data_IF_869080398521
#
_entry.id   IF_869080398521
#
_cell.length_a   1.000
_cell.length_b   1.000
_cell.length_c   1.000
_cell.angle_alpha   90.00
_cell.angle_beta   90.00
_cell.angle_gamma   90.00
#
_symmetry.space_group_name_H-M   'P 1'
#
loop_
_entity.id
_entity.type
_entity.pdbx_description
1 polymer ?
#
# COMPACT_ATOMS: atom_id res chain seq x y z
N UNK A 1 -7.04 -14.96 0.20
CA UNK A 1 -7.65 -15.47 -0.17
C UNK A 1 -8.83 -14.81 -1.18
N UNK A 2 -9.45 -15.07 -2.39
CA UNK A 2 -9.89 -13.68 -3.37
C UNK A 2 -11.61 -13.86 -2.79
N UNK A 3 -11.64 -12.48 -2.39
CA UNK A 3 -13.33 -12.24 -2.22
C UNK A 3 -13.76 -12.17 -3.60
N UNK A 4 -14.02 -13.20 -4.35
CA UNK A 4 -14.89 -13.67 -5.80
C UNK A 4 -15.57 -14.62 -5.71
N UNK A 5 -16.64 -14.39 -5.54
CA UNK A 5 -18.13 -15.89 -5.53
C UNK A 5 -19.10 -14.76 -7.21
N UNK A 6 -19.30 -16.41 -7.82
CA UNK A 6 -20.08 -15.13 -8.71
C UNK A 6 -21.27 -15.38 -8.65
N UNK A 7 -21.45 -14.80 -7.33
CA UNK A 7 -23.55 -14.36 -7.31
C UNK A 7 -23.28 -12.69 -6.83
N UNK A 8 -24.37 -12.24 -7.08
CA UNK A 8 -24.31 -10.63 -6.72
C UNK A 8 -24.23 -10.96 -5.36
N UNK A 9 -23.07 -10.76 -4.61
CA UNK A 9 -22.68 -10.68 -3.22
C UNK A 9 -22.23 -9.31 -2.64
N UNK A 10 -23.22 -8.22 -2.05
CA UNK A 10 -23.22 -7.29 -1.63
C UNK A 10 -22.60 -7.38 -0.57
N UNK A 11 -21.33 -6.38 -0.79
CA UNK A 11 -20.48 -6.07 0.42
C UNK A 11 -20.84 -5.61 1.48
N UNK A 12 -21.15 -6.02 2.88
CA UNK A 12 -21.63 -5.02 3.78
C UNK A 12 -20.38 -4.91 4.80
N UNK A 13 -20.67 -3.75 5.27
CA UNK A 13 -19.38 -3.50 6.66
C UNK A 13 -19.05 -4.47 7.29
N UNK A 14 -20.60 -5.19 7.83
CA UNK A 14 -20.09 -6.47 8.64
C UNK A 14 -19.06 -7.42 8.05
N UNK A 15 -19.41 -7.67 6.81
CA UNK A 15 -18.49 -8.74 5.79
C UNK A 15 -17.19 -8.41 6.32
N UNK A 16 -17.18 -7.03 6.20
CA UNK A 16 -15.42 -6.25 6.44
C UNK A 16 -14.55 -6.36 7.65
N UNK A 17 -15.66 -5.99 8.47
CA UNK A 17 -15.54 -6.32 10.00
C UNK A 17 -14.71 -7.39 10.50
N UNK A 18 -15.44 -8.42 9.63
CA UNK A 18 -15.81 -10.12 10.18
C UNK A 18 -14.32 -10.52 9.69
N UNK A 19 -13.53 -9.93 8.94
CA UNK A 19 -12.68 -10.64 7.53
C UNK A 19 -11.27 -9.66 8.51
N UNK A 20 -11.49 -8.35 8.89
CA UNK A 20 -10.72 -7.99 9.70
C UNK A 20 -10.44 -8.56 11.20
N UNK A 21 -11.94 -8.86 11.95
CA UNK A 21 -11.72 -9.50 13.44
C UNK A 21 -10.51 -10.72 13.21
N UNK A 22 -10.93 -11.30 12.10
CA UNK A 22 -10.18 -12.47 11.97
C UNK A 22 -8.57 -12.74 12.09
N UNK A 23 -8.34 -11.29 11.00
CA UNK A 23 -6.54 -11.26 10.90
C UNK A 23 -6.14 -11.23 12.51
N UNK A 24 -6.67 -10.00 12.95
CA UNK A 24 -6.43 -9.80 14.88
C UNK A 24 -6.54 -10.88 15.42
N UNK A 25 -7.15 -12.08 15.06
CA UNK A 25 -7.48 -12.87 16.13
C UNK A 25 -6.33 -13.78 15.66
N UNK A 26 -6.04 -14.21 14.76
CA UNK A 26 -5.06 -14.74 13.82
C UNK A 26 -3.29 -14.41 14.90
N UNK A 27 -3.36 -12.94 14.57
CA UNK A 27 -2.24 -12.30 15.47
C UNK A 27 -1.73 -12.00 16.44
N UNK A 28 -3.13 -12.46 17.51
CA UNK A 28 -3.04 -12.68 19.17
C UNK A 28 -2.93 -13.96 19.53
N UNK A 29 -3.02 -14.78 18.42
CA UNK A 29 -3.27 -16.31 18.94
C UNK A 29 -1.39 -16.52 18.31
N UNK A 30 -0.72 -16.20 17.88
CA UNK A 30 0.62 -16.49 17.74
C UNK A 30 1.39 -16.60 18.64
N UNK A 31 1.63 -17.73 18.91
CA UNK A 31 2.64 -17.87 19.77
C UNK A 31 4.57 -16.76 20.16
N UNK A 32 4.42 -16.40 21.19
CA UNK A 32 5.30 -15.47 21.26
C UNK A 32 6.59 -15.52 20.60
N UNK A 33 7.26 -16.75 20.45
CA UNK A 33 8.43 -16.81 19.51
C UNK A 33 8.28 -16.40 18.19
N UNK A 34 6.91 -16.43 17.54
CA UNK A 34 6.58 -15.76 16.17
C UNK A 34 5.74 -14.25 16.20
N UNK A 35 5.08 -14.20 17.48
CA UNK A 35 4.52 -12.74 17.76
C UNK A 35 5.22 -11.42 17.70
N UNK A 36 6.78 -11.83 19.22
CA UNK A 36 7.72 -10.59 19.17
C UNK A 36 8.80 -11.04 18.55
N UNK A 37 8.96 -11.24 17.21
CA UNK A 37 9.93 -11.57 16.29
C UNK A 37 10.43 -10.59 15.87
N UNK A 38 10.07 -9.00 16.10
CA UNK A 38 10.82 -7.44 16.03
C UNK A 38 11.37 -7.46 17.84
N UNK A 39 11.31 -8.13 18.70
CA UNK A 39 12.20 -7.65 19.58
C UNK A 39 13.13 -8.99 19.54
N UNK A 40 13.28 -9.99 18.78
CA UNK A 40 14.58 -10.90 18.39
C UNK A 40 15.49 -11.18 17.58
N UNK A 41 16.56 -10.96 18.10
CA UNK A 41 18.08 -10.84 16.63
C UNK A 41 17.36 -12.02 15.69
N UNK A 42 17.04 -13.10 16.36
CA UNK A 42 17.20 -14.24 16.02
C UNK A 42 15.89 -14.50 15.00
N UNK A 43 15.16 -13.54 14.68
CA UNK A 43 13.87 -14.20 13.55
C UNK A 43 13.99 -14.70 12.80
N UNK A 44 13.56 -15.41 12.52
CA UNK A 44 13.42 -16.72 10.96
C UNK A 44 12.99 -15.66 9.95
N UNK A 45 13.73 -15.53 8.53
CA UNK A 45 13.19 -14.86 7.93
C UNK A 45 11.51 -14.75 6.98
N UNK A 46 11.38 -16.04 7.36
CA UNK A 46 9.67 -16.46 6.82
C UNK A 46 8.49 -16.21 7.79
N UNK A 47 9.10 -15.64 9.07
CA UNK A 47 8.88 -15.60 9.96
C UNK A 47 8.17 -14.15 10.11
N UNK A 48 9.34 -12.92 9.59
CA UNK A 48 9.27 -11.79 9.38
C UNK A 48 8.61 -11.48 7.76
N UNK A 49 8.30 -12.65 6.97
CA UNK A 49 7.69 -12.40 5.62
C UNK A 49 6.36 -12.43 5.95
N UNK A 50 5.92 -13.62 7.06
CA UNK A 50 4.32 -13.72 6.92
C UNK A 50 4.48 -12.49 8.11
N UNK A 51 4.60 -12.00 9.33
CA UNK A 51 4.39 -10.77 9.59
C UNK A 51 4.02 -9.65 8.65
N UNK A 52 5.17 -9.31 7.73
CA UNK A 52 4.98 -8.62 6.67
C UNK A 52 3.80 -8.63 5.63
N UNK A 53 3.69 -9.87 5.46
CA UNK A 53 2.23 -10.27 4.71
C UNK A 53 1.11 -10.11 5.46
N UNK A 54 0.43 -10.56 6.90
CA UNK A 54 -0.15 -10.22 7.80
C UNK A 54 -0.36 -8.51 8.03
N UNK A 55 0.56 -7.15 8.04
CA UNK A 55 0.31 -6.29 7.80
C UNK A 55 -0.39 -6.19 6.48
N UNK A 56 -0.05 -6.19 5.37
CA UNK A 56 -0.40 -6.24 4.19
C UNK A 56 -1.79 -6.57 3.68
N UNK A 57 -2.15 -7.79 4.69
CA UNK A 57 -3.86 -8.47 3.96
C UNK A 57 -4.66 -7.29 4.96
N UNK A 58 -3.92 -6.38 6.30
CA UNK A 58 -5.56 -5.52 6.49
C UNK A 58 -5.32 -4.64 5.80
N UNK A 59 -4.09 -3.69 4.99
CA UNK A 59 -4.22 -3.05 4.54
C UNK A 59 -5.05 -3.32 2.86
N UNK A 60 -4.58 -4.40 2.33
CA UNK A 60 -5.42 -4.79 1.19
C UNK A 60 -6.64 -4.78 1.56
N UNK A 61 -7.33 -5.51 2.44
CA UNK A 61 -8.77 -5.17 3.31
C UNK A 61 -9.45 -4.39 3.16
N UNK A 62 -8.52 -3.11 3.90
CA UNK A 62 -9.26 -1.66 4.11
C UNK A 62 -8.91 -0.81 2.92
N UNK A 63 -8.00 -0.61 2.08
CA UNK A 63 -7.24 0.06 1.02
C UNK A 63 -8.21 0.52 0.18
N UNK A 64 -9.68 -0.13 -0.04
CA UNK A 64 -10.71 0.16 -1.12
C UNK A 64 -11.49 1.18 -0.52
N UNK A 65 -11.82 1.28 0.99
CA UNK A 65 -12.58 1.98 1.72
C UNK A 65 -11.96 3.92 1.50
N UNK A 66 -10.51 3.85 1.39
CA UNK A 66 -9.85 4.96 1.05
C UNK A 66 -10.48 5.91 0.60
N UNK A 67 -10.75 5.06 -1.17
CA UNK A 67 -11.55 5.98 -1.95
C UNK A 67 -12.51 5.41 -2.25
N UNK A 68 -13.42 4.82 -1.64
CA UNK A 68 -15.36 4.52 -1.48
C UNK A 68 -16.05 5.79 -1.40
N UNK A 69 -16.46 6.27 -2.36
CA UNK A 69 -17.63 7.02 -2.17
C UNK A 69 -18.67 7.31 -1.00
N UNK A 70 -18.84 8.28 -0.54
CA UNK A 70 -19.64 8.56 0.12
C UNK A 70 -18.92 8.03 1.83
N UNK A 71 -17.96 7.03 2.05
CA UNK A 71 -17.38 6.72 2.94
C UNK A 71 -16.62 7.83 3.70
N UNK A 72 -16.30 8.17 4.77
CA UNK A 72 -15.35 8.98 5.36
C UNK A 72 -13.78 8.23 5.43
N UNK A 73 -12.76 8.36 4.91
CA UNK A 73 -11.52 7.63 4.21
C UNK A 73 -10.63 7.99 5.69
N UNK A 74 -11.20 8.59 6.71
CA UNK A 74 -10.89 9.17 8.01
C UNK A 74 -11.01 7.60 9.59
N UNK A 75 -11.75 6.97 8.97
CA UNK A 75 -12.34 5.89 9.61
C UNK A 75 -11.72 4.76 9.87
N UNK A 76 -10.45 4.89 8.50
CA UNK A 76 -9.64 3.50 8.45
C UNK A 76 -8.32 4.02 8.14
N UNK A 77 -8.00 5.49 7.92
CA UNK A 77 -6.47 6.03 7.69
C UNK A 77 -5.61 5.56 8.79
N UNK A 78 -5.81 5.43 10.15
CA UNK A 78 -4.96 5.72 11.21
C UNK A 78 -4.46 4.01 11.26
N UNK A 79 -5.53 3.05 10.90
CA UNK A 79 -5.17 1.78 11.17
C UNK A 79 -4.39 1.00 9.60
N UNK A 80 -4.90 1.68 8.27
CA UNK A 80 -4.41 1.49 6.89
C UNK A 80 -2.83 1.99 7.07
N UNK A 81 -2.42 3.19 7.41
CA UNK A 81 -1.21 3.87 7.45
C UNK A 81 -0.44 3.19 8.85
N UNK A 82 -0.45 2.75 9.76
CA UNK A 82 0.39 1.94 11.03
C UNK A 82 0.88 0.90 10.14
N UNK A 83 -0.48 -0.06 9.45
CA UNK A 83 0.13 -1.70 8.98
C UNK A 83 0.89 -1.13 8.03
N UNK A 84 0.60 -0.42 6.92
CA UNK A 84 1.63 -0.14 6.21
C UNK A 84 3.10 0.46 6.38
N UNK A 85 3.31 1.24 7.78
CA UNK A 85 4.42 1.55 7.96
C UNK A 85 5.06 0.64 9.01
N UNK A 86 4.46 -0.30 9.35
CA UNK A 86 4.44 -1.27 10.26
C UNK A 86 5.88 -2.43 9.63
N UNK A 87 4.53 -2.83 8.69
CA UNK A 87 5.21 -3.97 6.89
C UNK A 87 6.38 -3.14 6.88
N UNK A 88 6.51 -1.73 6.26
CA UNK A 88 7.96 -1.49 5.81
C UNK A 88 8.72 -1.30 6.74
N UNK A 89 8.45 -1.14 8.44
CA UNK A 89 9.83 -1.17 9.32
C UNK A 89 9.53 -2.72 9.53
N UNK A 90 9.42 -3.88 9.16
CA UNK A 90 9.98 -4.69 9.49
C UNK A 90 10.74 -5.35 8.37
N UNK A 91 10.43 -4.92 7.02
CA UNK A 91 11.14 -4.93 5.91
C UNK A 91 12.65 -4.47 6.23
N UNK A 92 12.55 -3.08 5.87
CA UNK A 92 13.89 -2.46 6.74
C UNK A 92 14.59 -2.26 7.38
N UNK A 93 14.36 -2.71 8.60
CA UNK A 93 14.43 -2.67 9.91
C UNK A 93 14.98 -3.81 10.69
N UNK A 94 14.07 -5.24 10.26
CA UNK A 94 14.24 -6.39 10.82
C UNK A 94 15.02 -7.80 9.35
N UNK A 95 13.92 -7.38 8.65
CA UNK A 95 14.35 -8.04 7.45
C UNK A 95 16.04 -7.86 6.56
N UNK A 96 15.89 -6.77 6.03
CA UNK A 96 16.91 -6.71 5.80
C UNK A 96 18.80 -5.90 6.36
N UNK A 97 18.08 -6.29 7.43
CA UNK A 97 18.88 -6.18 8.25
C UNK A 97 20.06 -7.59 8.18
N UNK A 98 19.31 -8.40 8.29
CA UNK A 98 19.72 -10.33 8.63
C UNK A 98 19.92 -10.48 6.82
N UNK A 99 19.00 -10.35 6.34
CA UNK A 99 18.78 -11.09 5.26
C UNK A 99 18.91 -9.93 3.80
N UNK A 100 19.05 -11.04 2.83
CA UNK A 100 18.86 -10.41 1.76
C UNK A 100 17.74 -10.88 0.76
N UNK A 101 16.73 -9.94 0.34
CA UNK A 101 16.05 -9.63 -0.92
C UNK A 101 16.39 -10.34 -1.98
N UNK A 102 17.25 -10.81 -2.20
CA UNK A 102 17.81 -11.42 -3.72
C UNK A 102 16.98 -12.69 -3.73
N UNK A 103 16.30 -13.29 -3.32
CA UNK A 103 15.69 -14.55 -3.02
C UNK A 103 13.96 -14.65 -2.67
N UNK A 104 13.41 -13.32 -2.60
CA UNK A 104 12.46 -13.73 -2.01
C UNK A 104 11.15 -14.08 -2.95
N UNK A 105 9.77 -14.51 -2.18
CA UNK A 105 8.98 -15.15 -3.02
C UNK A 105 8.35 -14.11 -3.97
N UNK A 106 7.62 -13.87 -4.95
CA UNK A 106 7.19 -13.70 -5.70
C UNK A 106 6.21 -12.43 -5.22
N UNK A 107 5.16 -12.79 -4.49
CA UNK A 107 4.03 -12.46 -3.03
C UNK A 107 5.06 -11.43 -2.51
N UNK A 108 5.67 -11.63 -2.24
CA UNK A 108 7.02 -10.49 -0.95
C UNK A 108 6.76 -9.38 -2.15
N UNK A 109 7.47 -9.80 -3.76
CA UNK A 109 7.80 -8.16 -3.85
C UNK A 109 6.57 -7.62 -4.51
N UNK A 110 5.33 -8.41 -4.85
CA UNK A 110 4.05 -7.48 -5.12
C UNK A 110 3.88 -6.72 -3.17
N UNK A 111 4.00 -7.51 -2.37
CA UNK A 111 3.88 -7.18 -1.24
C UNK A 111 4.64 -5.52 -0.70
N UNK A 112 5.72 -5.64 -1.14
CA UNK A 112 6.69 -4.20 -1.29
C UNK A 112 5.94 -3.45 -2.35
N UNK A 113 6.06 -3.61 -3.49
CA UNK A 113 5.33 -2.79 -4.51
C UNK A 113 3.97 -2.26 -3.87
N UNK A 114 2.80 -2.55 -3.46
CA UNK A 114 2.11 -2.39 -3.42
C UNK A 114 2.22 -1.17 -1.87
N UNK A 115 2.96 -1.70 -0.53
CA UNK A 115 3.34 -1.23 0.61
C UNK A 115 3.56 0.58 -0.26
N UNK A 116 4.34 0.24 -0.41
CA UNK A 116 5.45 1.50 -0.87
C UNK A 116 4.62 2.55 -1.44
N UNK A 117 3.67 1.95 -3.03
CA UNK A 117 2.77 2.96 -3.82
C UNK A 117 1.69 3.18 -2.63
N UNK A 118 1.38 2.67 -1.76
CA UNK A 118 0.37 2.97 -0.63
C UNK A 118 0.61 3.71 -0.37
N UNK A 119 1.69 4.29 0.59
CA UNK A 119 2.32 5.12 1.73
C UNK A 119 2.61 6.38 0.53
N UNK A 120 3.08 6.17 -0.74
CA UNK A 120 3.19 7.26 -1.25
C UNK A 120 2.21 8.20 -1.99
N UNK A 121 1.07 7.50 -2.23
CA UNK A 121 -0.27 7.79 -2.76
C UNK A 121 -1.18 8.52 -1.84
N UNK A 122 -1.34 7.93 -0.45
CA UNK A 122 -2.31 8.67 0.55
C UNK A 122 -1.84 8.59 1.87
N UNK A 123 -0.16 8.29 1.95
CA UNK A 123 0.26 8.98 3.23
C UNK A 123 1.94 9.58 3.06
N UNK A 124 1.63 11.05 1.79
CA UNK A 124 3.12 11.21 0.85
C UNK A 124 4.62 11.98 2.11
N UNK A 125 3.84 12.64 3.22
CA UNK A 125 4.06 13.29 3.93
C UNK A 125 4.32 12.52 5.56
N UNK A 126 5.68 12.80 6.32
CA UNK A 126 5.46 12.26 7.49
C UNK A 126 4.42 13.03 8.73
N UNK A 127 4.29 12.76 9.87
CA UNK A 127 3.06 13.53 10.96
C UNK A 127 4.27 13.72 11.83
N UNK A 128 6.06 13.37 11.79
CA UNK A 128 6.24 14.28 12.56
C UNK A 128 7.89 13.00 12.36
N UNK A 129 9.03 13.87 13.14
CA UNK A 129 10.57 13.43 13.01
C UNK A 129 10.69 12.09 13.43
N UNK A 130 9.77 10.88 13.44
CA UNK A 130 10.21 9.77 13.60
C UNK A 130 10.89 9.24 12.91
N UNK A 131 11.65 8.53 12.98
CA UNK A 131 13.06 7.62 12.17
C UNK A 131 12.28 6.48 11.67
N UNK A 132 11.47 5.97 12.46
CA UNK A 132 10.61 4.51 12.11
C UNK A 132 9.47 5.06 10.97
N UNK A 133 9.11 6.22 11.03
CA UNK A 133 7.78 6.36 10.22
C UNK A 133 8.54 6.85 8.65
N UNK A 134 8.35 6.48 7.66
CA UNK A 134 8.66 6.79 6.55
C UNK A 134 7.72 7.49 5.47
N UNK A 135 7.90 8.70 4.58
CA UNK A 135 7.26 9.40 3.58
C UNK A 135 7.49 8.33 2.52
N UNK A 136 6.43 9.26 1.79
CA UNK A 136 5.80 8.64 0.20
C UNK A 136 7.80 8.58 -0.27
N UNK A 137 8.33 9.37 -0.32
CA UNK A 137 9.76 9.25 -0.94
C UNK A 137 10.79 8.46 -0.41
N UNK A 138 10.40 8.14 1.19
CA UNK A 138 11.62 7.03 1.97
C UNK A 138 11.12 5.73 1.66
N UNK A 139 9.58 4.89 1.63
CA UNK A 139 9.18 4.02 1.42
C UNK A 139 9.42 3.84 0.09
N UNK A 140 9.12 4.61 -1.30
CA UNK A 140 9.59 4.47 -2.67
C UNK A 140 11.23 3.73 -2.66
N UNK A 141 12.11 4.45 -2.26
CA UNK A 141 12.97 4.54 -2.41
C UNK A 141 13.62 2.95 -1.70
N UNK A 142 13.22 2.58 -0.65
CA UNK A 142 13.69 1.33 0.08
C UNK A 142 12.54 0.27 -1.12
N UNK A 143 11.50 0.37 -1.45
CA UNK A 143 11.45 -0.39 -2.07
C UNK A 143 11.57 -0.45 -3.65
N UNK A 144 12.34 0.23 -4.39
CA UNK A 144 12.73 0.21 -5.35
C UNK A 144 14.51 -0.78 -5.12
N UNK A 145 15.04 -0.21 -4.05
CA UNK A 145 16.40 -0.76 -3.49
C UNK A 145 16.53 -2.56 -3.65
N UNK A 146 14.63 -2.63 -2.35
CA UNK A 146 14.40 -4.13 -2.67
C UNK A 146 13.97 -5.08 -3.90
N UNK A 147 13.41 -4.25 -4.66
CA UNK A 147 13.13 -4.84 -6.30
C UNK A 147 14.15 -4.74 -6.75
N UNK A 148 15.71 -4.15 -6.77
CA UNK A 148 16.46 -4.07 -7.43
C UNK A 148 17.14 -5.34 -6.66
N UNK A 149 17.37 -5.64 -5.51
CA UNK A 149 18.63 -6.95 -4.96
C UNK A 149 17.45 -8.04 -5.50
N UNK A 150 16.56 -8.04 -5.72
CA UNK A 150 15.34 -9.17 -6.11
C UNK A 150 15.84 -9.75 -7.55
N UNK A 151 15.95 -8.42 -8.55
CA UNK A 151 15.95 -8.52 -9.60
C UNK A 151 17.54 -9.33 -10.03
N UNK A 152 18.12 -9.75 -9.54
CA UNK A 152 19.45 -10.51 -10.09
C UNK A 152 18.78 -11.96 -9.87
N UNK A 153 17.68 -12.10 -8.69
CA UNK A 153 17.56 -13.88 -8.61
C UNK A 153 15.93 -13.86 -9.34
N UNK A 154 15.59 -12.96 -9.74
CA UNK A 154 14.19 -13.37 -10.35
C UNK A 154 13.77 -12.02 -10.70
N UNK A 155 13.86 -12.17 -12.38
CA UNK A 155 13.61 -10.76 -13.59
C UNK A 155 12.86 -10.33 -13.57
N UNK A 156 11.23 -10.76 -13.30
CA UNK A 156 10.19 -10.02 -12.51
C UNK A 156 9.83 -9.02 -11.92
N UNK A 157 10.61 -8.96 -10.69
CA UNK A 157 11.24 -7.94 -10.36
C UNK A 157 11.59 -6.33 -10.51
N UNK A 158 12.24 -6.60 -11.48
CA UNK A 158 12.81 -5.77 -12.54
C UNK A 158 11.67 -4.78 -13.08
N UNK A 159 10.23 -5.48 -13.84
CA UNK A 159 9.14 -4.84 -13.92
C UNK A 159 8.70 -3.95 -12.83
N UNK A 160 8.49 -4.68 -11.67
CA UNK A 160 7.70 -4.38 -10.50
C UNK A 160 8.37 -2.72 -9.97
N UNK A 161 9.83 -3.01 -10.16
CA UNK A 161 10.37 -1.88 -9.82
C UNK A 161 10.43 -0.61 -10.29
N UNK A 162 9.89 -0.99 -12.06
CA UNK A 162 9.51 0.16 -12.86
C UNK A 162 8.28 0.75 -12.43
N UNK A 163 6.73 0.09 -12.22
CA UNK A 163 6.18 -0.08 -11.85
C UNK A 163 5.65 0.92 -10.86
N UNK A 164 7.17 0.74 -9.70
CA UNK A 164 6.98 2.10 -8.67
C UNK A 164 7.58 2.98 -8.75
N UNK A 165 8.58 3.01 -9.85
CA UNK A 165 9.08 4.18 -10.22
C UNK A 165 8.08 5.33 -10.78
N UNK A 166 7.24 4.67 -12.05
CA UNK A 166 6.23 5.53 -12.60
C UNK A 166 4.98 5.86 -11.66
N UNK A 167 4.91 5.45 -10.88
CA UNK A 167 4.13 5.52 -9.73
C UNK A 167 4.15 6.63 -8.78
N UNK A 168 5.90 6.72 -8.50
CA UNK A 168 6.41 8.20 -7.88
C UNK A 168 6.63 9.17 -8.54
N UNK A 169 6.54 8.72 -10.00
CA UNK A 169 6.33 10.25 -10.89
C UNK A 169 5.18 10.87 -11.07
N UNK A 170 4.50 9.65 -11.24
CA UNK A 170 2.92 10.01 -11.12
C UNK A 170 2.21 11.24 -9.92
N UNK A 171 3.12 10.89 -8.57
CA UNK A 171 2.75 11.52 -7.53
C UNK A 171 3.50 12.55 -7.60
N UNK A 172 4.20 13.17 -8.32
CA UNK A 172 5.27 14.08 -8.50
C UNK A 172 6.55 13.74 -6.81
N UNK A 173 6.71 12.79 -6.78
CA UNK A 173 7.61 12.12 -5.38
C UNK A 173 9.02 12.73 -5.57
N UNK A 174 9.89 13.57 -4.93
CA UNK A 174 11.32 13.48 -5.17
C UNK A 174 11.99 12.32 -4.32
N UNK A 175 12.54 11.80 -5.79
CA UNK A 175 12.90 10.20 -4.94
C UNK A 175 14.98 10.76 -5.19
N UNK A 176 15.93 10.30 -4.16
CA UNK A 176 17.32 10.87 -4.01
C UNK A 176 17.87 10.41 -5.79
N UNK A 177 18.93 11.43 -5.90
CA UNK A 177 20.08 11.44 -7.11
C UNK A 177 20.50 9.89 -6.76
N UNK A 178 21.25 9.06 -5.66
CA UNK A 178 21.26 8.51 -5.83
C UNK A 178 20.44 6.95 -6.34
N UNK A 179 19.35 7.33 -6.67
CA UNK A 179 18.71 5.84 -7.17
C UNK A 179 18.94 6.04 -8.76
N UNK A 180 19.64 7.41 -9.28
CA UNK A 180 19.86 6.83 -10.64
C UNK A 180 20.29 5.60 -11.07
N UNK A 181 21.60 5.73 -10.86
CA UNK A 181 22.08 4.50 -11.16
C UNK A 181 21.54 2.85 -10.86
N UNK A 182 20.85 2.85 -10.18
CA UNK A 182 19.71 1.47 -9.85
C UNK A 182 18.26 1.70 -11.13
N UNK A 183 17.85 3.18 -11.27
CA UNK A 183 16.99 2.94 -12.45
C UNK A 183 17.27 3.76 -13.39
N UNK A 184 18.74 3.39 -14.04
CA UNK A 184 19.54 3.53 -14.86
C UNK A 184 20.00 2.19 -15.27
N UNK A 185 19.79 1.68 -16.71
CA UNK A 185 20.20 0.09 -17.02
C UNK A 185 21.76 0.23 -17.00
N UNK A 186 22.33 -0.64 -15.99
CA UNK A 186 23.84 -0.64 -16.06
C UNK A 186 24.09 -1.69 -17.13
N UNK A 187 24.75 -0.83 -18.59
CA UNK A 187 25.76 -1.00 -18.86
C UNK A 187 25.10 -2.53 -20.01
N UNK A 188 24.10 -2.63 -20.19
CA UNK A 188 23.49 -3.68 -20.88
C UNK A 188 21.65 -2.99 -21.77
N UNK A 189 22.26 -2.92 -22.75
CA UNK A 189 20.75 -2.51 -23.42
C UNK A 189 19.61 -3.27 -23.66
N UNK A 190 18.83 -3.29 -22.32
CA UNK A 190 17.75 -3.96 -22.18
C UNK A 190 16.57 -2.75 -22.65
N UNK A 191 15.60 -2.80 -23.44
CA UNK A 191 14.89 -2.23 -24.15
C UNK A 191 14.15 -1.81 -22.69
N UNK A 192 13.89 -0.49 -22.58
CA UNK A 192 12.57 0.01 -21.57
C UNK A 192 11.65 -0.69 -21.61
N UNK A 193 11.05 -1.32 -20.04
CA UNK A 193 10.43 -2.16 -19.96
C UNK A 193 9.15 -2.55 -20.55
N UNK A 194 8.62 -3.12 -21.37
CA UNK A 194 7.68 -3.13 -22.67
C UNK A 194 6.39 -3.49 -21.34
N UNK A 195 5.07 -3.64 -22.40
CA UNK A 195 3.66 -3.38 -21.66
C UNK A 195 3.67 -4.71 -21.70
N UNK A 196 3.78 -5.51 -22.41
CA UNK A 196 3.95 -7.35 -22.38
C UNK A 196 4.83 -7.31 -21.05
N UNK A 197 5.75 -6.66 -20.34
CA UNK A 197 6.55 -7.40 -19.61
C UNK A 197 5.47 -7.32 -18.34
N UNK A 198 5.11 -6.10 -18.19
CA UNK A 198 4.18 -5.77 -17.32
C UNK A 198 2.82 -6.91 -17.03
N UNK A 199 2.05 -7.32 -18.27
CA UNK A 199 1.15 -8.21 -18.52
C UNK A 199 2.00 -9.66 -18.06
N UNK A 200 3.20 -9.79 -18.50
CA UNK A 200 3.49 -11.20 -18.05
C UNK A 200 3.87 -11.28 -16.42
N UNK A 201 4.13 -10.56 -15.74
CA UNK A 201 4.35 -10.00 -14.18
C UNK A 201 3.43 -9.78 -13.68
N UNK A 202 2.02 -8.96 -14.06
CA UNK A 202 0.90 -8.64 -13.58
C UNK A 202 -0.63 -9.49 -13.74
N UNK A 203 -0.53 -10.33 -14.98
CA UNK A 203 -1.42 -10.36 -15.36
C UNK A 203 -1.99 -9.32 -16.10
N UNK A 204 -1.62 -8.40 -15.97
CA UNK A 204 -2.68 -7.21 -16.67
C UNK A 204 -1.13 -6.17 -16.34
N UNK A 205 -1.55 -4.76 -17.31
CA UNK A 205 -0.61 -3.73 -17.19
C UNK A 205 -0.15 -2.76 -16.25
N UNK A 206 -1.09 -3.20 -15.20
CA UNK A 206 -0.61 -2.25 -13.87
C UNK A 206 -0.86 -3.54 -12.88
N UNK A 207 -0.21 -3.24 -11.64
CA UNK A 207 -0.46 -3.87 -10.34
C UNK A 207 -1.99 -3.90 -9.61
N UNK A 208 -2.28 -2.32 -9.60
CA UNK A 208 -3.33 -2.13 -8.74
C UNK A 208 -4.44 -2.81 -9.20
N UNK A 209 -4.84 -2.87 -7.51
CA UNK A 209 -6.39 -3.86 -7.60
C UNK A 209 -7.23 -3.19 -8.51
N UNK A 210 -8.36 -3.48 -9.24
CA UNK A 210 -9.54 -3.23 -10.08
C UNK A 210 -10.27 -2.77 -9.08
N UNK A 211 -10.19 -2.30 -8.17
CA UNK A 211 -11.13 -1.42 -7.71
C UNK A 211 -12.51 -1.19 -7.66
N UNK A 212 -12.24 -0.43 -8.60
CA UNK A 212 -14.02 -0.05 -9.27
C UNK A 212 -14.85 -1.21 -9.78
N UNK A 213 -14.41 -2.30 -10.13
CA UNK A 213 -15.63 -3.38 -10.03
C UNK A 213 -15.91 -4.44 -8.68
N UNK A 214 -15.02 -3.16 -7.74
CA UNK A 214 -15.13 -3.70 -6.70
C UNK A 214 -15.94 -2.96 -5.51
N UNK A 215 -16.06 -1.82 -5.38
CA UNK A 215 -16.94 -0.35 -5.53
C UNK A 215 -18.29 -0.62 -5.49
N UNK A 216 -18.48 -1.18 -6.81
CA UNK A 216 -19.67 -1.44 -7.63
C UNK A 216 -20.99 -3.03 -6.47
N UNK A 217 -19.77 -3.63 -5.82
CA UNK A 217 -20.18 -4.21 -4.88
C UNK A 217 -20.49 -3.99 -3.64
N UNK A 218 -20.24 -2.53 -3.14
CA UNK A 218 -20.35 -2.57 -1.44
C UNK A 218 -21.95 -2.24 -1.37
N UNK A 219 -22.68 -2.47 -0.57
CA UNK A 219 -23.84 -1.85 -0.04
C UNK A 219 -23.91 -0.22 0.39
N UNK A 220 -25.20 0.01 -0.27
CA UNK A 220 -25.63 1.77 -0.23
C UNK A 220 -25.52 1.92 1.18
N UNK A 221 -25.77 1.34 2.14
CA UNK A 221 -25.98 1.50 3.70
C UNK A 221 -24.69 0.87 4.14
N UNK A 222 -23.49 1.07 3.72
CA UNK A 222 -21.97 0.56 4.37
C UNK A 222 -21.35 1.56 4.98
N UNK A 223 -21.34 3.21 4.89
CA UNK A 223 -21.00 3.87 5.60
C UNK A 223 -22.05 3.72 6.86
N UNK A 224 -23.30 3.64 7.47
CA UNK A 224 -24.12 3.94 8.50
C UNK A 224 -23.97 2.26 9.04
N UNK A 225 -23.59 1.38 8.48
CA UNK A 225 -23.58 -0.08 9.39
C UNK A 225 -21.85 -0.06 9.66
N UNK A 226 -20.97 0.39 8.83
CA UNK A 226 -19.55 1.14 9.78
C UNK A 226 -20.03 2.01 10.89
N UNK A 227 -20.71 2.66 10.98
CA UNK A 227 -20.51 3.72 11.97
C UNK A 227 -21.32 2.69 13.28
N UNK A 228 -22.05 2.23 13.05
CA UNK A 228 -22.95 1.62 13.94
C UNK A 228 -21.93 -0.15 14.75
N UNK A 229 -21.15 -0.59 13.77
CA UNK A 229 -20.56 -1.83 13.65
C UNK A 229 -18.64 -1.73 14.11
N UNK A 230 -18.36 -1.13 13.41
CA UNK A 230 -16.99 -0.82 14.12
C UNK A 230 -16.24 -0.58 15.19
N UNK A 231 -17.27 0.42 16.24
CA UNK A 231 -16.77 0.45 17.80
C UNK A 231 -16.27 -1.12 18.21
N UNK A 232 -16.99 -2.41 18.16
CA UNK A 232 -16.84 -3.94 18.76
C UNK A 232 -15.25 -4.06 17.92
N UNK A 233 -15.24 -3.80 16.63
CA UNK A 233 -14.05 -4.08 16.28
C UNK A 233 -12.56 -2.97 16.58
N UNK A 234 -12.69 -2.41 17.42
CA UNK A 234 -11.47 -1.73 17.58
C UNK A 234 -11.44 -0.42 16.92
N UNK A 235 -12.32 0.14 16.41
CA UNK A 235 -11.88 0.92 15.33
C UNK A 235 -12.64 2.31 15.90
N UNK A 236 -11.85 3.54 15.69
CA UNK A 236 -12.43 4.95 16.87
C UNK A 236 -13.14 5.88 15.72
N UNK A 237 -14.57 5.90 16.69
CA UNK A 237 -15.08 6.93 15.80
C UNK A 237 -14.61 8.42 15.96
N UNK A 238 -15.12 9.65 15.37
CA UNK A 238 -14.58 10.49 15.02
C UNK A 238 -15.38 11.41 15.98
N UNK A 239 -15.23 12.07 16.88
CA UNK A 239 -16.04 13.12 17.85
C UNK A 239 -17.38 13.80 17.09
N UNK A 240 -18.21 13.51 17.95
CA UNK A 240 -19.44 14.31 18.06
C UNK A 240 -19.55 15.50 17.08
N UNK A 241 -20.06 16.07 16.15
CA UNK A 241 -20.01 16.94 15.29
C UNK A 241 -19.14 16.94 13.91
N UNK A 242 -18.28 15.47 13.68
CA UNK A 242 -17.74 15.61 12.70
C UNK A 242 -18.81 14.68 11.34
N UNK A 243 -19.80 14.13 11.99
CA UNK A 243 -20.12 12.61 11.99
C UNK A 243 -21.00 12.47 10.05
N UNK A 244 -21.13 14.01 9.34
CA UNK A 244 -21.54 14.16 8.47
C UNK A 244 -21.97 15.12 7.61
N UNK A 245 -20.37 15.73 7.42
CA UNK A 245 -20.46 16.60 5.94
C UNK A 245 -19.91 15.79 5.26
N UNK A 246 -20.87 15.44 4.45
CA UNK A 246 -21.18 14.84 3.02
C UNK A 246 -20.24 15.77 2.22
N UNK A 247 -18.89 15.55 1.71
CA UNK A 247 -18.06 16.31 1.09
C UNK A 247 -18.72 16.28 -1.12
N UNK A 248 -19.62 17.25 -0.75
CA UNK A 248 -20.43 18.03 -1.84
C UNK A 248 -19.73 18.79 -2.65
N UNK A 249 -18.32 19.25 -2.34
CA UNK A 249 -18.16 20.00 -2.72
C UNK A 249 -16.88 19.52 -3.20
N UNK A 250 -16.38 18.33 -3.91
CA UNK A 250 -14.86 18.44 -5.40
C UNK A 250 -15.92 18.40 -5.77
N UNK A 251 -16.42 19.35 -6.61
CA UNK A 251 -16.72 20.35 -7.68
C UNK A 251 -15.05 20.38 -8.54
N UNK A 252 -14.76 19.41 -9.19
CA UNK A 252 -13.11 19.78 -10.12
C UNK A 252 -12.99 21.12 -10.04
N UNK A 253 -11.28 21.49 -9.75
CA UNK A 253 -11.30 22.53 -10.80
C UNK A 253 -9.67 22.03 -11.48
N UNK A 254 -10.13 21.38 -12.35
CA UNK A 254 -9.37 21.64 -13.96
C UNK A 254 -9.60 22.13 -14.41
N UNK A 255 -9.72 23.84 -14.75
CA UNK A 255 -9.52 24.34 -15.70
C UNK A 255 -8.75 25.81 -15.35
N UNK A 256 -7.65 25.79 -16.25
CA UNK A 256 -7.43 27.33 -16.72
C UNK A 256 -6.73 28.51 -15.49
N UNK A 257 -5.52 27.87 -15.69
CA UNK A 257 -4.54 29.11 -15.28
C UNK A 257 -3.30 29.28 -16.77
N UNK A 258 -3.74 29.35 -17.93
CA UNK A 258 -2.55 29.82 -18.66
C UNK A 258 -1.76 31.27 -18.16
N UNK A 259 -0.72 31.00 -17.78
CA UNK A 259 -0.27 32.16 -17.42
C UNK A 259 0.58 32.58 -19.04
N UNK A 260 0.04 33.78 -19.62
CA UNK A 260 1.00 34.60 -19.90
C UNK A 260 2.09 35.01 -19.26
N UNK A 261 3.05 34.70 -19.43
CA UNK A 261 4.85 35.05 -19.50
C UNK A 261 4.77 35.72 -21.04
N UNK A 262 4.92 36.70 -21.01
CA UNK A 262 5.19 38.20 -21.88
C UNK A 262 4.46 39.01 -22.31
N UNK A 263 5.43 40.43 -21.11
CA UNK A 263 5.65 41.47 -21.55
C UNK A 263 5.46 42.43 -20.18
N UNK A 264 6.97 42.66 -19.84
CA UNK A 264 7.79 43.38 -19.08
C UNK A 264 9.17 44.11 -20.13
N UNK A 265 8.84 45.19 -20.79
CA UNK A 265 9.92 45.74 -21.45
C UNK A 265 8.94 46.94 -21.54
#
# INVERSE_FOLDING_TARGET
MMIWSPLSNTITARHVLEQYSKFVAWRMALPPVLGDAENSTQALPHVLSLLILYDYSIVQLLCPLLELEGFPSRLVDEVVWSHAQHALLLLERHYRLHYTCRYQPALQMFVVLNICHLIARFFPAKPNNDPSIKDGSEAVTIGIEVLHESNIGFPAAGALQELLRRSAAAYSLKLPPSLDYLLTSQGNVRTAHSYNDFIDVCTRPSYHQPLRGVRENFDSNFAEEWYAQSPEFGFRLPPPGQQLQTESDRGIPYLMQIRNLLNTN
#
